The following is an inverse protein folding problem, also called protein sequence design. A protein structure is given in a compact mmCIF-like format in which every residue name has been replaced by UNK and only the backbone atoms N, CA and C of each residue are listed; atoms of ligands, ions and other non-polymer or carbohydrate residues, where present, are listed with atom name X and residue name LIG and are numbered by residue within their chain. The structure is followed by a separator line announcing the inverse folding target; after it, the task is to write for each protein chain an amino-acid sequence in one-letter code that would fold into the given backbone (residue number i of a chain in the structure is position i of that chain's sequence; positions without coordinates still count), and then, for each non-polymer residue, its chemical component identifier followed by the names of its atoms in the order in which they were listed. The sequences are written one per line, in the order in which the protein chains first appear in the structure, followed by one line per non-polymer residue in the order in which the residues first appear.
data_IF_027166555398
#
_entry.id   IF_027166555398
#
_cell.length_a   1.000
_cell.length_b   1.000
_cell.length_c   1.000
_cell.angle_alpha   90.00
_cell.angle_beta   90.00
_cell.angle_gamma   90.00
#
_symmetry.space_group_name_H-M   'P 1'
#
loop_
_entity.id
_entity.type
_entity.pdbx_description
1 polymer ?
#
# COMPACT_ATOMS: atom_id res chain seq x y z
N UNK A 1 24.96 -45.34 60.78
CA UNK A 1 25.39 -45.22 59.15
C UNK A 1 24.16 -44.69 58.83
N UNK A 2 24.09 -43.37 57.46
CA UNK A 2 23.79 -42.78 56.64
C UNK A 2 23.37 -41.05 57.35
N UNK A 3 24.17 -40.43 57.20
CA UNK A 3 24.41 -38.85 57.47
C UNK A 3 25.07 -38.30 56.34
N UNK A 4 26.08 -38.90 55.36
CA UNK A 4 27.20 -38.29 54.62
C UNK A 4 26.90 -38.30 53.02
N UNK A 5 25.55 -39.34 52.52
CA UNK A 5 24.91 -38.71 51.29
C UNK A 5 24.04 -37.50 51.01
N UNK A 6 23.81 -36.52 52.23
CA UNK A 6 23.20 -35.66 51.56
C UNK A 6 23.66 -34.69 51.16
N UNK A 7 25.29 -34.31 51.69
CA UNK A 7 26.03 -33.39 51.63
C UNK A 7 26.87 -33.24 49.99
N UNK A 8 26.52 -34.67 49.82
CA UNK A 8 27.16 -34.71 48.28
C UNK A 8 26.16 -34.62 47.61
N UNK A 9 25.23 -35.38 47.60
CA UNK A 9 24.21 -34.82 46.67
C UNK A 9 23.50 -33.88 46.49
N UNK A 10 23.36 -32.56 47.84
CA UNK A 10 23.58 -31.12 47.30
C UNK A 10 25.26 -30.63 46.65
N UNK A 11 26.02 -31.24 46.70
CA UNK A 11 27.22 -30.46 46.41
C UNK A 11 27.06 -30.83 44.55
N UNK A 12 26.36 -32.27 44.34
CA UNK A 12 26.19 -32.63 42.80
C UNK A 12 25.08 -31.75 42.11
N UNK A 13 24.08 -31.41 42.78
CA UNK A 13 22.84 -30.64 42.58
C UNK A 13 23.71 -29.01 42.31
N UNK A 14 23.99 -28.68 43.11
CA UNK A 14 24.95 -27.10 42.77
C UNK A 14 25.50 -27.14 41.72
N UNK A 15 26.48 -27.99 41.50
CA UNK A 15 27.38 -27.72 40.30
C UNK A 15 26.44 -28.33 38.87
N UNK A 16 25.65 -29.35 38.71
CA UNK A 16 24.48 -29.24 37.98
C UNK A 16 23.74 -27.63 37.70
N UNK A 17 23.24 -27.23 38.77
CA UNK A 17 22.55 -25.90 38.39
C UNK A 17 23.69 -24.76 38.40
N UNK A 18 24.85 -24.71 38.04
CA UNK A 18 25.78 -23.55 38.12
C UNK A 18 26.16 -24.03 36.24
N UNK A 19 25.99 -25.08 35.47
CA UNK A 19 25.99 -25.69 34.49
C UNK A 19 25.90 -25.15 33.57
N UNK A 20 24.49 -24.97 33.84
CA UNK A 20 23.13 -24.73 32.86
C UNK A 20 22.96 -23.05 32.81
N UNK A 21 24.01 -22.45 33.26
CA UNK A 21 23.60 -20.53 33.27
C UNK A 21 24.73 -20.49 32.30
N UNK A 22 25.79 -21.50 32.06
CA UNK A 22 27.51 -21.08 31.21
C UNK A 22 26.78 -20.95 29.64
N UNK A 23 25.70 -21.29 29.17
CA UNK A 23 25.89 -21.69 27.61
C UNK A 23 24.87 -20.60 27.03
N UNK A 24 24.38 -20.06 27.98
CA UNK A 24 23.37 -18.75 27.23
C UNK A 24 24.01 -17.46 26.94
N UNK A 25 24.77 -16.73 27.37
CA UNK A 25 25.56 -15.44 27.38
C UNK A 25 25.74 -15.10 26.34
N UNK A 26 26.32 -16.28 25.26
CA UNK A 26 26.54 -15.75 24.30
C UNK A 26 25.40 -16.22 22.93
N UNK A 27 24.32 -16.26 22.98
CA UNK A 27 23.44 -16.51 22.53
C UNK A 27 22.97 -15.67 21.26
N UNK A 28 22.74 -14.55 22.52
CA UNK A 28 22.31 -13.10 20.98
C UNK A 28 23.43 -12.96 19.96
N UNK A 29 24.89 -12.77 20.72
CA UNK A 29 25.69 -12.56 19.88
C UNK A 29 26.22 -13.80 18.67
N UNK A 30 25.90 -14.89 19.10
CA UNK A 30 25.87 -16.26 18.11
C UNK A 30 25.07 -16.32 17.26
N UNK A 31 23.95 -15.77 17.41
CA UNK A 31 22.79 -16.15 16.52
C UNK A 31 22.34 -14.17 15.74
N UNK A 32 23.36 -13.72 15.90
CA UNK A 32 23.39 -12.31 15.44
C UNK A 32 24.21 -12.59 13.87
N UNK A 33 22.83 -12.37 12.75
CA UNK A 33 23.61 -12.50 11.52
C UNK A 33 24.61 -11.55 11.24
N UNK A 34 25.79 -11.53 11.07
CA UNK A 34 27.08 -10.49 10.41
C UNK A 34 26.58 -9.46 9.18
N UNK A 35 25.83 -9.80 8.46
CA UNK A 35 25.60 -9.40 7.41
C UNK A 35 23.91 -8.36 7.71
N UNK A 36 23.53 -8.59 8.75
CA UNK A 36 22.27 -8.26 9.12
C UNK A 36 22.24 -6.63 9.49
N UNK A 37 21.53 -5.54 8.58
CA UNK A 37 21.47 -4.73 8.52
C UNK A 37 21.02 -4.25 10.23
N UNK A 38 22.06 -3.30 10.80
CA UNK A 38 21.68 -2.63 12.41
C UNK A 38 20.64 -1.65 12.18
N UNK A 39 19.23 -1.61 13.45
CA UNK A 39 18.77 -0.89 13.44
C UNK A 39 19.20 0.69 13.29
N UNK A 40 20.84 1.30 13.79
CA UNK A 40 20.93 2.58 13.77
C UNK A 40 21.47 2.19 12.29
N UNK A 41 21.78 1.14 11.69
CA UNK A 41 22.02 1.73 9.84
C UNK A 41 20.58 1.78 9.28
N UNK A 42 19.39 1.30 10.10
CA UNK A 42 18.46 1.56 9.09
C UNK A 42 17.71 2.86 9.44
N UNK A 43 17.82 3.30 10.66
CA UNK A 43 17.88 4.78 10.90
C UNK A 43 18.54 5.84 10.41
N UNK A 44 19.41 5.60 9.81
CA UNK A 44 20.46 6.39 9.18
C UNK A 44 20.04 6.74 7.88
N UNK A 45 19.94 8.30 7.42
CA UNK A 45 19.60 8.80 6.63
C UNK A 45 17.80 8.67 6.71
N UNK A 46 17.11 8.24 7.59
CA UNK A 46 15.55 7.72 7.59
C UNK A 46 15.14 6.75 6.79
N UNK A 47 16.39 5.55 6.46
CA UNK A 47 16.32 4.75 5.35
C UNK A 47 14.98 3.72 5.65
N UNK A 48 14.81 3.40 6.95
CA UNK A 48 13.63 2.61 7.11
C UNK A 48 12.44 3.06 6.89
N UNK A 49 11.87 4.34 6.94
CA UNK A 49 10.79 5.35 7.30
C UNK A 49 10.98 5.06 5.64
N UNK A 50 11.53 6.11 4.80
CA UNK A 50 11.81 5.94 3.36
C UNK A 50 11.53 5.16 2.25
N UNK A 51 12.50 3.68 2.80
CA UNK A 51 12.10 2.35 1.82
C UNK A 51 10.79 2.18 1.70
N UNK A 52 9.78 2.53 3.02
CA UNK A 52 8.70 1.90 3.32
C UNK A 52 7.31 3.26 2.27
N UNK A 53 7.65 4.42 2.57
CA UNK A 53 7.15 5.06 2.07
C UNK A 53 7.44 5.23 0.38
N UNK A 54 8.21 4.31 -0.36
CA UNK A 54 8.65 4.00 -1.66
C UNK A 54 7.90 2.77 -2.11
N UNK A 55 7.98 1.82 -0.63
CA UNK A 55 6.69 0.77 -1.45
C UNK A 55 5.31 1.14 -1.34
N UNK A 56 4.53 1.68 -0.22
CA UNK A 56 3.59 2.64 -0.68
C UNK A 56 3.12 3.66 -2.13
N UNK A 57 3.74 4.13 -2.11
CA UNK A 57 4.10 4.59 -3.81
C UNK A 57 3.52 3.99 -4.77
N UNK A 58 4.62 2.80 -4.83
CA UNK A 58 4.91 1.58 -5.78
C UNK A 58 3.62 0.69 -5.84
N UNK A 59 2.86 0.72 -5.03
CA UNK A 59 1.25 0.21 -4.48
C UNK A 59 0.09 1.06 -4.96
N UNK A 60 0.11 2.11 -4.90
CA UNK A 60 -1.33 3.34 -5.27
C UNK A 60 -1.44 3.24 -7.19
N UNK A 61 -0.24 2.69 -7.65
CA UNK A 61 -0.23 2.03 -8.94
C UNK A 61 0.87 1.46 -9.37
N UNK A 62 0.72 0.02 -8.65
CA UNK A 62 1.35 -0.96 -9.69
C UNK A 62 2.70 -0.49 -10.62
N UNK A 63 3.88 -0.62 -9.98
CA UNK A 63 5.31 -0.68 -10.92
C UNK A 63 5.85 -1.77 -11.93
N UNK A 64 5.37 -2.72 -10.73
CA UNK A 64 5.91 -4.30 -11.33
C UNK A 64 5.13 -4.59 -12.07
N UNK A 65 4.99 -5.43 -13.25
CA UNK A 65 4.23 -5.86 -14.78
C UNK A 65 3.81 -6.83 -13.69
N UNK A 66 4.02 -7.99 -13.33
CA UNK A 66 2.92 -9.32 -12.59
C UNK A 66 1.88 -8.40 -11.92
N UNK A 67 2.31 -7.72 -11.26
CA UNK A 67 0.76 -6.96 -9.85
C UNK A 67 0.12 -6.29 -10.88
N UNK A 68 1.18 -4.71 -11.58
CA UNK A 68 0.31 -4.11 -12.63
C UNK A 68 -0.75 -5.25 -13.44
N UNK A 69 -0.54 -6.59 -14.09
CA UNK A 69 -1.19 -6.78 -14.60
C UNK A 69 -2.75 -7.38 -13.98
N UNK A 70 -2.42 -7.95 -12.61
CA UNK A 70 -3.69 -8.65 -12.03
C UNK A 70 -4.42 -7.38 -11.43
N UNK A 71 -3.74 -6.12 -11.36
CA UNK A 71 -4.95 -4.65 -10.64
C UNK A 71 -5.35 -4.24 -11.75
N UNK A 72 -5.02 -3.87 -12.87
CA UNK A 72 -4.99 -3.13 -14.08
C UNK A 72 -5.49 -3.72 -14.74
N UNK A 73 -4.50 -4.50 -15.97
CA UNK A 73 -4.56 -4.68 -17.04
C UNK A 73 -5.63 -5.78 -17.37
N UNK A 74 -5.67 -6.19 -16.42
CA UNK A 74 -6.77 -7.89 -17.28
C UNK A 74 -8.24 -7.91 -15.69
N UNK A 75 -8.22 -6.71 -15.02
CA UNK A 75 -9.36 -6.21 -14.27
C UNK A 75 -10.02 -5.25 -14.60
N UNK A 76 -9.99 -3.84 -14.14
CA UNK A 76 -10.82 -2.99 -14.83
C UNK A 76 -10.55 -2.62 -16.18
N UNK A 77 -9.56 -2.47 -16.86
CA UNK A 77 -9.69 -2.41 -18.42
C UNK A 77 -10.55 -3.40 -18.82
N UNK A 78 -10.75 -4.69 -18.94
CA UNK A 78 -10.96 -5.47 -19.59
C UNK A 78 -12.50 -5.10 -19.41
N UNK A 79 -13.46 -4.85 -18.05
CA UNK A 79 -14.59 -4.35 -17.79
C UNK A 79 -14.88 -2.95 -18.14
N UNK A 80 -13.85 -2.03 -18.32
CA UNK A 80 -14.06 -1.05 -19.07
C UNK A 80 -14.49 -1.14 -20.86
N UNK A 81 -14.14 -2.00 -21.26
CA UNK A 81 -13.64 -2.24 -22.75
C UNK A 81 -12.24 -1.38 -23.37
N UNK A 82 -11.34 -0.99 -22.51
CA UNK A 82 -9.59 -0.78 -23.05
C UNK A 82 -9.34 -1.79 -23.00
N UNK A 83 -9.10 -3.30 -23.22
CA UNK A 83 -7.85 -4.16 -23.21
C UNK A 83 -9.22 -5.34 -23.83
N UNK A 84 -8.55 -6.17 -23.85
CA UNK A 84 -9.17 -7.81 -24.44
C UNK A 84 -8.02 -8.45 -24.27
N UNK A 85 -8.07 -9.90 -23.75
CA UNK A 85 -7.14 -10.58 -23.84
C UNK A 85 -6.73 -11.43 -24.91
N UNK A 86 -5.69 -12.05 -25.51
CA UNK A 86 -5.11 -12.64 -26.62
C UNK A 86 -4.74 -13.95 -26.88
N UNK A 87 -4.69 -14.36 -25.19
CA UNK A 87 -4.62 -15.88 -24.99
C UNK A 87 -5.85 -16.78 -25.02
N UNK A 88 -5.73 -17.70 -26.22
CA UNK A 88 -6.85 -18.37 -26.37
C UNK A 88 -6.73 -19.24 -24.84
N UNK A 89 -6.31 -19.96 -24.39
CA UNK A 89 -5.93 -20.93 -23.38
C UNK A 89 -6.22 -20.16 -21.79
N UNK A 90 -6.62 -18.86 -21.46
CA UNK A 90 -7.28 -18.39 -20.31
C UNK A 90 -8.33 -18.59 -20.77
N UNK A 91 -8.97 -19.76 -19.83
CA UNK A 91 -10.72 -19.99 -20.04
C UNK A 91 -11.26 -19.20 -18.16
N UNK A 92 -10.43 -19.07 -17.42
CA UNK A 92 -10.90 -18.43 -16.23
C UNK A 92 -10.45 -17.33 -15.92
N UNK A 93 -10.84 -15.76 -16.57
CA UNK A 93 -10.71 -14.82 -16.31
C UNK A 93 -11.65 -13.89 -15.94
N UNK A 94 -11.09 -12.70 -15.59
CA UNK A 94 -11.87 -11.52 -15.39
C UNK A 94 -12.65 -11.04 -16.50
N UNK A 95 -12.32 -11.24 -17.32
CA UNK A 95 -13.48 -10.56 -18.50
C UNK A 95 -14.34 -11.79 -18.94
N UNK A 96 -14.14 -12.68 -18.72
CA UNK A 96 -15.42 -13.70 -18.56
C UNK A 96 -16.50 -13.41 -17.37
N UNK A 97 -15.88 -12.92 -16.43
CA UNK A 97 -16.46 -12.98 -15.16
C UNK A 97 -16.33 -13.91 -14.26
N UNK A 98 -15.65 -14.98 -14.68
CA UNK A 98 -15.09 -16.08 -13.92
C UNK A 98 -13.46 -16.69 -13.88
N UNK A 99 -12.66 -15.29 -13.20
CA UNK A 99 -11.68 -15.53 -12.57
C UNK A 99 -10.68 -16.82 -11.85
N UNK A 100 -10.11 -17.13 -12.16
CA UNK A 100 -9.34 -18.07 -11.22
C UNK A 100 -9.24 -17.53 -9.70
N UNK A 101 -9.00 -18.37 -8.68
CA UNK A 101 -8.99 -18.33 -7.47
C UNK A 101 -7.39 -17.72 -7.13
N UNK A 102 -6.55 -18.12 -7.90
CA UNK A 102 -4.84 -17.05 -8.06
C UNK A 102 -5.09 -15.38 -8.78
N UNK A 103 -5.80 -15.60 -9.84
CA UNK A 103 -6.44 -14.20 -10.01
C UNK A 103 -7.25 -13.45 -9.56
N UNK A 104 -7.95 -13.81 -8.57
CA UNK A 104 -8.75 -12.78 -7.63
C UNK A 104 -7.57 -12.91 -6.31
N UNK A 105 -6.74 -13.73 -5.79
CA UNK A 105 -5.84 -13.54 -4.85
C UNK A 105 -5.30 -11.96 -4.42
N UNK A 106 -4.63 -11.49 -6.03
CA UNK A 106 -3.92 -10.64 -6.04
C UNK A 106 -4.41 -8.95 -5.75
N UNK A 107 -5.51 -8.85 -6.68
CA UNK A 107 -6.09 -6.94 -6.07
C UNK A 107 -6.72 -6.83 -4.92
N UNK A 108 -6.69 -8.04 -4.50
CA UNK A 108 -7.75 -8.26 -2.72
C UNK A 108 -6.09 -8.32 -1.79
N UNK A 109 -5.78 -9.98 -1.81
CA UNK A 109 -4.99 -10.47 -0.90
C UNK A 109 -3.52 -9.86 -0.84
N UNK A 110 -2.91 -9.97 -1.60
CA UNK A 110 -1.65 -9.41 -1.92
C UNK A 110 -1.49 -7.62 -1.76
N UNK A 111 -2.51 -7.27 -2.69
CA UNK A 111 -2.62 -5.50 -1.95
C UNK A 111 -2.84 -5.36 -0.62
N UNK A 112 -3.46 -5.82 0.57
CA UNK A 112 -3.89 -5.80 1.53
C UNK A 112 -2.59 -6.19 2.44
N UNK A 113 -1.76 -7.07 2.01
CA UNK A 113 -0.92 -8.02 2.51
C UNK A 113 0.45 -7.26 2.47
N UNK A 114 0.67 -6.70 1.32
CA UNK A 114 1.80 -5.60 1.48
C UNK A 114 1.82 -4.43 1.31
N UNK A 115 0.41 -4.00 1.63
CA UNK A 115 0.25 -2.55 2.07
C UNK A 115 0.44 -2.38 3.60
N UNK A 116 -0.05 -3.38 4.56
CA UNK A 116 -0.12 -2.91 5.91
C UNK A 116 0.99 -3.28 6.54
N UNK A 117 2.06 -3.89 6.10
CA UNK A 117 3.61 -3.99 6.77
C UNK A 117 4.26 -3.01 6.56
N UNK A 118 4.73 -2.01 5.20
CA UNK A 118 4.77 -0.77 4.96
C UNK A 118 4.13 0.14 5.56
N UNK A 119 2.75 0.52 6.04
CA UNK A 119 2.55 1.59 6.42
C UNK A 119 2.56 1.30 7.89
N UNK A 120 2.46 0.16 8.98
CA UNK A 120 2.72 0.02 10.25
C UNK A 120 3.98 0.23 10.74
N UNK A 121 4.91 0.09 9.63
CA UNK A 121 6.55 0.62 9.93
C UNK A 121 6.76 1.60 10.19
N UNK A 122 6.29 2.96 9.17
CA UNK A 122 5.97 4.10 9.18
C UNK A 122 4.66 4.42 10.14
N UNK A 123 3.90 4.11 10.68
CA UNK A 123 3.24 4.88 11.69
C UNK A 123 3.88 4.53 13.00
N UNK A 124 4.10 3.67 13.26
CA UNK A 124 5.11 3.37 14.78
C UNK A 124 6.58 3.45 14.39
N UNK A 125 6.87 3.60 13.35
CA UNK A 125 8.60 3.76 13.49
C UNK A 125 9.07 5.51 13.31
N UNK A 126 7.89 6.05 13.61
CA UNK A 126 8.16 7.87 13.09
C UNK A 126 7.26 8.66 13.76
N UNK A 127 7.90 9.51 14.72
CA UNK A 127 6.99 11.09 14.78
C UNK A 127 6.85 11.79 13.93
N UNK A 128 7.59 11.47 12.84
CA UNK A 128 7.72 13.11 11.34
C UNK A 128 6.04 12.53 11.07
N UNK A 129 5.05 13.98 11.11
CA UNK A 129 3.58 14.12 10.68
C UNK A 129 3.77 13.87 9.03
N UNK A 130 4.41 14.40 8.50
CA UNK A 130 4.63 14.55 7.17
C UNK A 130 4.38 13.14 6.37
N UNK A 131 5.45 11.96 6.95
CA UNK A 131 6.04 11.28 6.72
C UNK A 131 4.43 10.32 6.97
N UNK A 132 4.02 10.65 8.35
CA UNK A 132 2.64 9.45 8.72
C UNK A 132 1.47 9.94 7.63
N UNK A 133 1.19 11.46 7.50
CA UNK A 133 0.22 11.89 6.76
C UNK A 133 0.11 11.08 5.69
N UNK A 134 1.32 11.11 4.84
CA UNK A 134 1.89 10.37 3.75
C UNK A 134 1.29 8.96 3.60
N UNK A 135 1.90 8.24 4.22
CA UNK A 135 1.83 6.81 4.80
C UNK A 135 -0.13 6.82 4.81
N UNK A 136 -0.04 7.66 5.37
CA UNK A 136 -2.42 7.26 5.27
C UNK A 136 -2.50 7.74 4.23
N UNK A 137 -2.21 8.83 3.13
CA UNK A 137 -2.53 9.02 2.05
C UNK A 137 -2.38 8.03 1.05
N UNK A 138 -1.32 7.38 0.86
CA UNK A 138 -0.88 6.05 -0.01
C UNK A 138 -2.06 5.13 0.61
N UNK A 139 -2.21 4.63 1.40
CA UNK A 139 -3.44 3.32 2.22
C UNK A 139 -4.17 3.89 1.75
N UNK A 140 -4.59 5.18 2.05
CA UNK A 140 -5.85 5.36 1.26
C UNK A 140 -6.49 5.33 -0.27
N UNK A 141 -5.14 5.57 -0.58
CA UNK A 141 -5.68 5.52 -2.60
C UNK A 141 -5.60 4.42 -2.99
N UNK A 142 -4.25 2.82 -2.00
CA UNK A 142 -4.54 1.90 -2.25
C UNK A 142 -5.44 1.09 -2.05
N UNK A 143 -5.98 1.11 -0.48
CA UNK A 143 -7.38 0.47 -0.41
C UNK A 143 -8.64 1.02 -0.77
N UNK A 144 -8.67 2.16 -1.57
CA UNK A 144 -9.88 2.76 -2.05
C UNK A 144 -10.01 1.67 -3.65
N UNK A 145 -9.41 1.68 -3.94
CA UNK A 145 -9.32 0.49 -5.21
C UNK A 145 -9.44 -0.73 -4.46
N UNK A 146 -9.41 -1.22 -3.43
CA UNK A 146 -9.41 -2.50 -3.12
C UNK A 146 -11.29 -2.95 -2.51
N UNK A 147 -11.51 -1.68 -2.32
CA UNK A 147 -13.04 -2.18 -1.75
C UNK A 147 -14.07 -1.90 -2.89
N UNK A 148 -13.40 -0.59 -4.07
CA UNK A 148 -14.16 -0.37 -5.52
C UNK A 148 -14.21 -1.72 -5.99
N UNK A 149 -13.36 -2.72 -5.84
CA UNK A 149 -13.12 -3.73 -6.42
C UNK A 149 -14.10 -5.05 -5.75
N UNK A 150 -13.65 -5.23 -4.79
CA UNK A 150 -14.53 -6.03 -3.45
C UNK A 150 -15.54 -5.75 -2.77
N UNK A 151 -16.04 -4.50 -2.32
CA UNK A 151 -17.16 -4.32 -1.70
C UNK A 151 -16.61 -4.36 -0.54
N UNK A 152 -16.91 -4.83 0.97
CA UNK A 152 -16.20 -5.04 1.91
C UNK A 152 -15.24 -5.49 2.51
N UNK A 153 -14.04 -4.74 2.94
CA UNK A 153 -12.93 -5.54 3.47
C UNK A 153 -12.65 -5.14 4.72
N UNK A 154 -11.23 -5.76 5.23
CA UNK A 154 -10.77 -5.26 6.32
C UNK A 154 -9.98 -3.98 6.35
N UNK A 155 -10.77 -3.36 7.32
CA UNK A 155 -10.04 -1.77 6.95
C UNK A 155 -9.45 -0.97 8.42
N UNK A 156 -10.76 -0.51 9.37
CA UNK A 156 -11.04 0.01 10.46
C UNK A 156 -9.75 -0.69 11.51
N UNK A 157 -10.12 -1.68 11.92
CA UNK A 157 -9.75 -2.71 12.67
C UNK A 157 -8.06 -3.56 12.67
N UNK A 158 -7.65 -3.06 11.43
CA UNK A 158 -6.20 -3.87 10.63
C UNK A 158 -5.21 -3.40 11.56
N UNK A 159 -5.16 -1.95 12.22
CA UNK A 159 -3.94 -1.45 13.09
C UNK A 159 -4.41 -1.51 14.82
N UNK A 160 -5.51 -2.06 14.94
CA UNK A 160 -5.86 -2.30 16.34
C UNK A 160 -5.33 -4.08 16.71
N UNK A 161 -5.51 -4.58 15.36
CA UNK A 161 -5.58 -6.58 15.67
C UNK A 161 -4.40 -6.48 16.11
N UNK A 162 -3.99 -6.93 17.82
CA UNK A 162 -2.90 -7.38 17.43
C UNK A 162 -2.54 -8.73 17.15
N UNK A 163 -1.09 -9.20 16.84
CA UNK A 163 -0.85 -10.77 15.81
C UNK A 163 -1.21 -11.70 16.28
N UNK A 164 -1.81 -11.89 17.60
CA UNK A 164 -2.20 -13.06 18.14
C UNK A 164 -3.13 -13.30 17.54
N UNK A 165 -4.29 -12.39 17.12
CA UNK A 165 -5.63 -12.35 16.36
C UNK A 165 -5.31 -12.20 14.66
N UNK A 166 -5.43 -13.63 14.21
CA UNK A 166 -5.36 -13.70 12.42
C UNK A 166 -6.82 -13.58 12.06
N UNK A 167 -7.58 -12.74 12.63
CA UNK A 167 -9.06 -12.83 11.80
C UNK A 167 -9.33 -11.27 12.40
N UNK A 168 -9.23 -10.37 11.26
CA UNK A 168 -9.94 -9.24 11.29
C UNK A 168 -11.14 -9.00 10.70
N UNK A 169 -12.30 -8.19 11.52
CA UNK A 169 -13.68 -8.31 10.53
C UNK A 169 -13.40 -7.06 9.72
N UNK A 170 -14.25 -7.73 8.63
CA UNK A 170 -14.27 -6.83 7.56
C UNK A 170 -15.44 -5.98 7.31
N UNK A 171 -15.31 -4.35 7.43
CA UNK A 171 -15.80 -2.97 7.64
C UNK A 171 -16.88 -2.84 6.18
N UNK A 172 -18.21 -2.64 5.99
CA UNK A 172 -18.76 -2.40 4.99
C UNK A 172 -18.28 -1.31 4.22
N UNK A 173 -18.26 -1.20 2.77
CA UNK A 173 -17.86 -0.14 2.26
C UNK A 173 -18.44 0.90 2.50
N UNK A 174 -19.54 1.42 2.84
CA UNK A 174 -19.86 2.40 3.63
C UNK A 174 -19.05 3.19 4.73
N UNK A 175 -18.66 2.05 5.68
CA UNK A 175 -17.82 2.09 6.71
C UNK A 175 -16.36 2.51 6.50
N UNK A 176 -15.85 1.81 4.92
CA UNK A 176 -14.66 2.49 4.28
C UNK A 176 -14.51 3.28 4.62
N UNK A 177 -15.26 4.08 3.31
CA UNK A 177 -15.49 5.21 2.59
C UNK A 177 -16.04 6.16 4.00
N UNK A 178 -15.98 5.91 5.08
CA UNK A 178 -16.35 7.11 5.75
C UNK A 178 -15.36 7.08 6.85
N UNK A 179 -14.58 6.02 7.06
CA UNK A 179 -12.94 5.96 7.71
C UNK A 179 -12.40 6.79 6.75
N UNK A 180 -12.01 6.27 5.55
CA UNK A 180 -10.97 7.16 5.07
C UNK A 180 -11.27 8.44 4.36
N UNK A 181 -12.66 9.50 4.34
CA UNK A 181 -12.72 10.48 4.26
C UNK A 181 -12.02 11.37 5.77
N UNK A 182 -12.52 10.68 6.66
CA UNK A 182 -11.59 10.92 8.09
C UNK A 182 -10.72 11.41 8.04
N UNK A 183 -10.24 10.03 7.80
CA UNK A 183 -8.61 10.09 7.74
C UNK A 183 -7.72 11.16 6.90
N UNK A 184 -8.69 11.11 5.44
CA UNK A 184 -8.17 11.98 4.59
C UNK A 184 -8.40 13.84 4.76
N UNK A 185 -8.92 13.78 5.63
CA UNK A 185 -9.48 15.62 6.28
C UNK A 185 -8.49 15.42 7.28
N UNK A 186 -7.64 14.68 8.31
CA UNK A 186 -6.70 14.45 9.00
C UNK A 186 -5.33 14.74 8.32
N UNK A 187 -5.25 14.06 7.41
CA UNK A 187 -4.00 14.65 6.28
C UNK A 187 -3.72 15.90 5.62
N UNK A 188 -4.90 15.89 4.86
CA UNK A 188 -5.16 17.49 4.47
C UNK A 188 -4.87 18.55 5.40
N UNK A 189 -5.17 18.39 6.91
CA UNK A 189 -5.20 19.33 7.62
C UNK A 189 -3.37 19.44 7.79
N UNK A 190 -2.71 18.04 7.85
CA UNK A 190 -1.33 17.92 8.77
C UNK A 190 -0.60 18.43 7.27
N UNK A 191 -1.08 17.84 6.43
CA UNK A 191 -0.13 18.82 5.04
C UNK A 191 -0.69 20.37 5.09
N UNK A 192 -1.57 20.82 4.94
CA UNK A 192 -1.77 22.36 4.94
C UNK A 192 -1.22 23.17 6.48
N UNK A 193 -0.97 22.54 7.37
CA UNK A 193 -0.28 22.86 8.66
C UNK A 193 1.37 22.91 8.21
N UNK A 194 2.26 22.22 7.73
CA UNK A 194 3.80 21.57 7.48
C UNK A 194 3.64 22.21 5.87
N UNK A 195 3.43 23.10 5.48
CA UNK A 195 3.53 22.80 4.05
C UNK A 195 4.96 24.03 3.71
N UNK A 196 5.18 24.43 5.01
CA UNK A 196 6.64 25.45 5.19
C UNK A 196 8.48 24.37 5.64
N UNK A 197 7.66 23.29 5.41
CA UNK A 197 8.93 22.17 6.73
C UNK A 197 9.25 21.66 5.37
N UNK A 198 11.05 21.59 5.22
CA UNK A 198 11.20 20.55 3.99
C UNK A 198 11.33 19.19 5.34
N UNK A 199 10.51 18.27 4.59
CA UNK A 199 10.69 17.05 4.93
C UNK A 199 12.05 16.07 4.18
N UNK A 200 13.20 16.42 4.86
CA UNK A 200 13.87 15.40 4.98
C UNK A 200 14.37 14.09 5.18
N UNK A 201 13.32 13.97 5.87
CA UNK A 201 12.77 12.18 5.89
C UNK A 201 12.39 11.59 4.30
N UNK A 202 11.42 12.29 4.22
CA UNK A 202 10.72 12.11 2.57
C UNK A 202 10.86 12.36 1.24
N UNK A 203 11.56 13.61 1.01
CA UNK A 203 11.97 14.25 -0.55
C UNK A 203 13.07 13.01 -0.63
N UNK A 204 14.26 12.63 -0.64
CA UNK A 204 14.91 11.48 -1.16
C UNK A 204 14.38 10.12 -1.36
N UNK A 205 13.19 10.20 -0.58
CA UNK A 205 12.71 8.55 -0.76
C UNK A 205 11.16 8.87 -2.39
N UNK A 206 10.67 10.05 -2.42
CA UNK A 206 9.39 10.63 -2.99
C UNK A 206 9.92 10.59 -4.37
N UNK A 207 9.42 9.52 -5.22
CA UNK A 207 9.69 9.37 -6.46
C UNK A 207 8.89 9.95 -7.57
N UNK A 208 7.87 10.71 -6.79
CA UNK A 208 6.97 11.51 -7.58
C UNK A 208 6.91 13.11 -7.75
N UNK A 209 6.86 13.58 -6.90
CA UNK A 209 6.70 14.75 -6.04
C UNK A 209 8.34 15.52 -5.63
N UNK A 210 9.10 14.75 -5.34
CA UNK A 210 10.54 15.31 -4.56
C UNK A 210 10.37 15.78 -3.20
N UNK A 211 9.51 15.08 -2.56
CA UNK A 211 8.99 15.90 -0.83
C UNK A 211 8.15 17.43 -1.50
N UNK A 212 7.66 17.82 -2.14
CA UNK A 212 6.64 18.49 -2.60
C UNK A 212 5.36 18.79 -2.00
N UNK A 213 5.56 19.18 -0.60
CA UNK A 213 4.22 18.73 0.16
C UNK A 213 2.95 19.69 -0.47
N UNK A 214 3.30 20.76 -1.16
CA UNK A 214 2.20 21.35 -1.67
C UNK A 214 1.24 20.23 -2.79
N UNK A 215 2.31 20.06 -3.64
CA UNK A 215 1.82 18.90 -4.47
C UNK A 215 0.64 18.08 -4.27
N UNK A 216 1.49 17.52 -3.21
CA UNK A 216 0.79 16.41 -2.74
C UNK A 216 -0.42 16.75 -1.70
N UNK A 217 -0.39 17.61 -1.00
CA UNK A 217 -1.78 18.63 -0.59
C UNK A 217 -2.94 18.66 -1.72
N UNK A 218 -2.45 18.93 -3.09
CA UNK A 218 -3.60 19.02 -4.33
C UNK A 218 -3.60 17.43 -4.62
N UNK A 219 -3.22 16.54 -4.63
CA UNK A 219 -3.01 14.88 -4.43
C UNK A 219 -4.17 14.83 -3.95
N UNK A 220 -3.92 14.71 -2.51
CA UNK A 220 -5.01 14.77 -1.54
C UNK A 220 -6.20 15.22 -1.65
N UNK A 221 -6.40 16.49 -1.71
CA UNK A 221 -7.54 16.80 -2.20
C UNK A 221 -8.39 16.38 -3.55
N UNK A 222 -7.77 16.22 -4.72
CA UNK A 222 -7.49 15.28 -5.53
C UNK A 222 -8.36 13.86 -5.82
N UNK A 223 -7.94 13.46 -4.97
CA UNK A 223 -8.47 11.83 -4.57
C UNK A 223 -9.48 11.79 -3.48
N UNK A 224 -9.58 13.49 -2.76
CA UNK A 224 -11.19 13.51 -1.84
C UNK A 224 -12.05 14.01 -3.10
N UNK A 225 -12.09 14.13 -4.25
CA UNK A 225 -12.69 14.94 -5.12
C UNK A 225 -13.30 13.31 -5.69
N UNK A 226 -12.26 12.40 -6.15
CA UNK A 226 -12.49 11.13 -6.68
C UNK A 226 -12.78 10.33 -5.88
N UNK A 227 -12.86 10.39 -4.60
CA UNK A 227 -14.12 9.51 -3.90
C UNK A 227 -15.44 9.67 -3.64
N UNK A 228 -15.39 11.45 -3.64
CA UNK A 228 -16.98 11.95 -4.04
C UNK A 228 -17.28 11.69 -5.04
N UNK A 229 -17.10 11.56 -6.40
CA UNK A 229 -17.60 11.47 -7.33
C UNK A 229 -18.01 9.93 -7.16
N UNK A 230 -17.63 9.14 -6.70
CA UNK A 230 -17.59 7.58 -6.55
C UNK A 230 -18.83 7.45 -5.89
N UNK A 231 -20.17 8.23 -5.05
CA UNK A 231 -20.45 8.58 -4.18
C UNK A 231 -21.86 8.86 -4.63
N UNK A 232 -22.14 9.46 -6.19
CA UNK A 232 -22.79 10.38 -6.78
C UNK A 232 -24.46 9.67 -6.89
N UNK A 233 -24.65 8.61 -7.00
CA UNK A 233 -25.86 7.42 -6.74
C UNK A 233 -26.30 7.43 -5.58
N UNK A 234 -25.24 6.73 -4.49
CA UNK A 234 -25.70 6.49 -3.58
C UNK A 234 -25.51 6.83 -1.84
N UNK A 235 -25.07 8.09 -2.42
CA UNK A 235 -25.14 9.32 -1.30
C UNK A 235 -24.67 10.59 -1.89
N UNK A 236 -25.96 11.07 -2.50
CA UNK A 236 -25.97 12.62 -3.64
C UNK A 236 -25.25 13.77 -2.85
N UNK A 237 -25.85 13.95 -1.88
CA UNK A 237 -25.27 15.23 -0.59
C UNK A 237 -24.12 14.89 0.30
N UNK A 238 -23.80 13.91 0.43
CA UNK A 238 -22.45 14.05 0.16
C UNK A 238 -21.07 13.77 -0.10
N UNK A 239 -21.67 13.20 -1.36
CA UNK A 239 -21.19 13.30 -2.51
C UNK A 239 -20.66 14.85 -2.84
N UNK A 240 -21.82 15.58 -3.13
CA UNK A 240 -22.15 16.84 -3.62
C UNK A 240 -21.13 17.76 -2.51
N UNK A 241 -21.50 17.79 -0.72
CA UNK A 241 -20.13 18.31 0.15
C UNK A 241 -19.03 18.42 -0.41
N UNK A 242 -18.41 16.82 -0.13
CA UNK A 242 -17.38 16.61 -0.33
C UNK A 242 -16.26 16.88 -1.83
N UNK A 243 -17.33 16.83 -2.56
CA UNK A 243 -16.76 17.00 -3.49
C UNK A 243 -16.43 19.12 -3.79
N UNK A 244 -17.08 18.99 -3.59
CA UNK A 244 -17.26 21.07 -3.16
C UNK A 244 -16.09 21.63 -2.06
N UNK A 245 -15.81 20.73 -1.26
CA UNK A 245 -15.29 21.00 -0.26
C UNK A 245 -13.09 20.87 -0.73
N UNK A 246 -13.60 19.83 -1.50
CA UNK A 246 -12.15 19.52 -2.26
C UNK A 246 -11.75 19.99 -3.48
N UNK A 247 -12.79 20.75 -4.19
CA UNK A 247 -12.58 21.86 -5.13
C UNK A 247 -11.89 22.63 -4.64
N UNK A 248 -13.05 23.35 -3.38
CA UNK A 248 -12.12 24.87 -2.35
C UNK A 248 -11.52 25.22 -2.29
N UNK A 249 -10.69 23.73 -1.32
CA UNK A 249 -9.46 23.69 -0.96
C UNK A 249 -8.05 23.63 -1.94
N UNK A 250 -8.48 23.04 -3.04
CA UNK A 250 -8.06 23.04 -4.79
C UNK A 250 -7.11 21.44 -4.96
N UNK A 251 -7.37 21.48 -5.86
CA UNK A 251 -7.23 20.36 -6.93
C UNK A 251 -6.15 20.60 -7.95
N UNK A 252 -5.65 18.85 -7.96
CA UNK A 252 -4.93 19.15 -9.17
C UNK A 252 -5.91 19.56 -10.72
N UNK A 253 -5.11 20.95 -11.19
CA UNK A 253 -5.75 21.42 -12.90
C UNK A 253 -4.73 21.25 -14.04
N UNK A 254 -3.76 21.22 -13.33
CA UNK A 254 -2.68 21.21 -14.67
C UNK A 254 -2.02 20.01 -14.54
N UNK A 255 -0.84 19.79 -15.98
CA UNK A 255 -0.32 18.09 -16.18
C UNK A 255 1.32 18.47 -15.15
N UNK A 256 1.94 20.34 -14.80
CA UNK A 256 2.37 20.61 -13.60
C UNK A 256 2.06 19.66 -12.30
N UNK A 257 1.24 19.21 -12.27
CA UNK A 257 1.03 18.42 -10.77
C UNK A 257 0.79 16.90 -11.04
N UNK A 258 0.46 16.58 -12.24
CA UNK A 258 0.53 14.99 -12.23
C UNK A 258 0.99 14.58 -11.18
N UNK A 259 0.12 13.20 -10.86
CA UNK A 259 1.54 12.42 -9.89
C UNK A 259 2.24 11.52 -10.78
N UNK A 260 3.12 11.70 -11.16
CA UNK A 260 3.98 10.66 -11.93
C UNK A 260 5.80 9.92 -11.23
N UNK A 261 5.58 8.92 -11.24
CA UNK A 261 6.58 7.83 -10.39
C UNK A 261 7.14 7.85 -11.83
N UNK A 262 8.49 8.12 -11.42
CA UNK A 262 9.98 7.71 -12.41
C UNK A 262 10.04 6.40 -12.10
N UNK A 263 9.96 5.57 -12.86
CA UNK A 263 10.87 4.59 -12.69
C UNK A 263 11.66 4.11 -13.37
N UNK A 264 13.37 3.15 -13.32
CA UNK A 264 14.29 3.05 -13.70
C UNK A 264 14.10 1.99 -15.20
N UNK A 265 13.01 1.28 -15.20
CA UNK A 265 12.45 0.24 -16.47
C UNK A 265 10.63 0.35 -16.55
N UNK A 266 10.17 0.64 -17.42
CA UNK A 266 9.04 0.35 -17.48
C UNK A 266 8.22 -1.15 -17.95
N UNK A 267 8.57 -1.73 -16.59
CA UNK A 267 8.17 -3.04 -16.46
C UNK A 267 6.66 -3.35 -16.86
N UNK A 268 5.90 -2.63 -17.75
CA UNK A 268 4.53 -2.74 -18.21
C UNK A 268 4.48 -3.31 -19.41
N UNK A 269 5.54 -2.64 -19.89
CA UNK A 269 5.73 -3.11 -21.33
C UNK A 269 5.99 -4.61 -21.60
N UNK A 270 6.86 -5.46 -20.63
CA UNK A 270 6.48 -6.95 -21.08
C UNK A 270 5.18 -7.48 -21.71
N UNK A 271 4.33 -7.09 -20.73
CA UNK A 271 2.62 -7.43 -20.92
C UNK A 271 2.00 -7.50 -22.13
N UNK A 272 2.80 -6.17 -22.72
CA UNK A 272 2.49 -5.77 -24.73
C UNK A 272 3.27 -6.55 -25.69
N UNK A 273 4.35 -6.39 -25.17
CA UNK A 273 5.37 -6.63 -26.26
C UNK A 273 6.21 -7.94 -26.31
N UNK A 274 6.68 -8.64 -25.16
CA UNK A 274 7.18 -9.73 -25.08
C UNK A 274 6.25 -10.76 -24.61
N UNK A 275 5.09 -10.84 -23.78
CA UNK A 275 3.93 -11.95 -23.02
C UNK A 275 2.88 -12.19 -23.91
N UNK A 276 2.79 -10.38 -24.58
CA UNK A 276 1.16 -10.55 -25.87
C UNK A 276 0.29 -10.67 -25.16
N UNK A 277 -0.32 -11.02 -24.28
CA UNK A 277 -1.21 -10.91 -23.37
C UNK A 277 -2.58 -10.04 -23.72
N UNK A 278 -2.46 -8.74 -23.81
CA UNK A 278 -3.68 -8.00 -24.04
C UNK A 278 -3.34 -6.87 -25.52
N UNK A 279 -4.49 -6.71 -25.65
CA UNK A 279 -4.27 -5.52 -27.06
C UNK A 279 -5.19 -4.57 -26.31
N UNK A 280 -4.89 -3.50 -27.06
CA UNK A 280 -6.25 -3.13 -26.95
C UNK A 280 -7.66 -3.00 -27.77
N UNK A 281 -8.96 -2.78 -26.66
CA UNK A 281 -9.97 -3.38 -27.15
C UNK A 281 -11.14 -3.06 -27.99
N UNK A 282 -11.47 -4.00 -29.04
CA UNK A 282 -12.09 -3.44 -30.34
C UNK A 282 -13.34 -2.60 -30.13
N UNK A 283 -13.90 -1.88 -28.44
CA UNK A 283 -14.63 -0.94 -28.39
C UNK A 283 -13.80 0.32 -28.04
N UNK A 284 -12.99 0.35 -27.47
CA UNK A 284 -12.36 1.85 -27.53
C UNK A 284 -11.51 2.36 -28.87
N UNK A 285 -11.50 1.58 -29.65
CA UNK A 285 -10.46 1.57 -30.68
C UNK A 285 -11.90 1.92 -31.97
N UNK A 286 -13.05 1.39 -31.85
CA UNK A 286 -14.21 2.03 -32.93
C UNK A 286 -14.64 3.27 -32.60
N UNK A 287 -14.48 3.37 -30.98
CA UNK A 287 -14.54 4.88 -30.23
C UNK A 287 -13.92 5.82 -30.55
N UNK A 288 -12.70 5.32 -30.71
CA UNK A 288 -11.89 6.71 -31.19
C UNK A 288 -11.63 6.87 -32.67
N UNK A 289 -11.67 5.67 -33.61
CA UNK A 289 -12.06 6.02 -34.62
C UNK A 289 -13.10 6.53 -35.04
N UNK A 290 -14.50 6.50 -34.70
CA UNK A 290 -15.40 7.09 -34.95
C UNK A 290 -15.40 8.10 -34.66
N UNK A 291 -15.10 9.03 -33.77
CA UNK A 291 -14.54 10.81 -33.37
C UNK A 291 -13.23 11.13 -34.05
N UNK A 292 -12.51 10.62 -34.91
CA UNK A 292 -11.44 10.75 -35.22
C UNK A 292 -10.45 11.01 -34.09
N UNK A 293 -10.47 10.28 -33.26
CA UNK A 293 -9.32 10.66 -31.50
C UNK A 293 -7.59 10.63 -32.36
N UNK A 294 -6.95 11.77 -32.12
CA UNK A 294 -5.68 11.58 -31.93
C UNK A 294 -5.22 10.72 -31.71
N UNK A 295 -5.04 10.14 -30.69
CA UNK A 295 -4.51 9.12 -29.64
C UNK A 295 -4.48 7.64 -30.51
N UNK A 296 -5.04 7.02 -31.30
CA UNK A 296 -5.73 6.02 -31.95
C UNK A 296 -4.72 5.37 -32.34
#
# INVERSE_FOLDING_TARGET
MKKTNNKMQLLLLSVVLLGTTACTGDFADINRNPNEVTDEQLQANNYKIGTNLKTLQGLVVPTEEHRFQFVESIVGCPYAGYNGKTVDTWQATFENYNPSADWRKVPFVDMISDTYPAYRAIINGTEDVVAQALAKLFRIAIMQRVTDSYGPIPYTQVMASKTESLEVAYDTQEEVYTAMFTELDDVIASLQDNLSLPSDAFGRYDGVYSGNISQWLKFANSLKLRMAMRLTEVKPDLAKSKAAEAIAAGVITTNADNAMMHTSDNRTTLIYNDWGDHRIGADIINYMNGYNDPRR
#
